data_IF_626947577296
#
_entry.id   IF_626947577296
#
_cell.length_a   1.000
_cell.length_b   1.000
_cell.length_c   1.000
_cell.angle_alpha   90.00
_cell.angle_beta   90.00
_cell.angle_gamma   90.00
#
_symmetry.space_group_name_H-M   'P 1'
#
loop_
_entity.id
_entity.type
_entity.pdbx_description
1 polymer ?
#
# COMPACT_ATOMS: atom_id res chain seq x y z
N UNK A 1 -3.12 29.24 -8.94
CA UNK A 1 -2.82 29.18 -7.87
C UNK A 1 -1.77 28.24 -7.51
N UNK A 2 -0.51 28.12 -7.21
CA UNK A 2 0.42 27.44 -6.57
C UNK A 2 0.52 26.35 -5.57
N UNK A 3 0.24 25.13 -6.11
CA UNK A 3 -0.61 23.93 -4.56
C UNK A 3 0.80 24.23 -3.79
N UNK A 4 0.32 24.52 -2.20
CA UNK A 4 1.30 24.58 -1.10
C UNK A 4 1.18 22.82 -0.49
N UNK A 5 1.92 21.99 -0.89
CA UNK A 5 2.33 21.16 0.22
C UNK A 5 3.08 21.29 1.11
N UNK A 6 3.19 20.15 2.31
CA UNK A 6 4.10 20.59 3.41
C UNK A 6 5.60 20.32 3.01
N UNK A 7 6.52 20.86 3.41
CA UNK A 7 8.35 20.76 3.32
C UNK A 7 8.80 20.45 4.96
N UNK A 8 7.90 20.31 5.55
CA UNK A 8 8.25 19.66 7.23
C UNK A 8 8.95 18.06 6.85
N UNK A 9 10.73 18.38 7.62
CA UNK A 9 11.21 17.28 7.28
C UNK A 9 11.97 17.40 8.97
N UNK A 10 11.22 16.56 9.91
CA UNK A 10 11.54 15.96 11.01
C UNK A 10 10.75 14.73 11.60
N UNK A 11 11.78 14.39 12.82
CA UNK A 11 11.09 13.09 13.67
C UNK A 11 10.09 13.25 14.01
N UNK A 12 8.79 12.42 13.84
CA UNK A 12 7.57 12.81 15.10
C UNK A 12 7.88 11.31 15.62
N UNK A 13 7.79 12.16 17.13
CA UNK A 13 7.02 11.67 18.68
C UNK A 13 5.80 11.10 18.17
N UNK A 14 5.53 10.11 18.22
CA UNK A 14 3.97 9.08 17.52
C UNK A 14 3.63 8.61 18.91
N UNK A 15 2.44 9.01 19.38
CA UNK A 15 1.85 8.73 20.32
C UNK A 15 0.84 7.37 19.63
N UNK A 16 0.00 7.62 18.55
CA UNK A 16 -0.68 7.14 17.94
C UNK A 16 -1.31 7.41 16.81
N UNK A 17 -1.27 6.39 15.59
CA UNK A 17 -1.58 7.11 14.45
C UNK A 17 -2.87 8.30 13.75
N UNK A 18 -4.13 8.00 15.31
CA UNK A 18 -5.49 8.40 14.62
C UNK A 18 -4.50 10.12 15.13
N UNK A 19 -4.19 10.27 15.85
CA UNK A 19 -3.45 11.68 16.20
C UNK A 19 -2.87 12.70 15.11
N UNK A 20 -1.94 11.93 14.11
CA UNK A 20 -1.20 12.21 13.07
C UNK A 20 -2.58 12.28 12.56
N UNK A 21 -3.58 11.45 11.79
CA UNK A 21 -4.41 12.10 10.89
C UNK A 21 -5.14 13.16 11.55
N UNK A 22 -5.47 13.43 12.60
CA UNK A 22 -6.62 14.68 12.91
C UNK A 22 -5.44 15.89 12.70
N UNK A 23 -4.19 15.80 13.12
CA UNK A 23 -3.04 17.03 12.51
C UNK A 23 -3.08 16.96 11.05
N UNK A 24 -2.96 16.64 10.62
CA UNK A 24 -2.66 16.34 8.82
C UNK A 24 -4.01 17.14 8.67
N UNK A 25 -5.02 16.63 8.54
CA UNK A 25 -6.62 17.32 8.39
C UNK A 25 -6.49 18.57 8.56
N UNK A 26 -6.04 19.01 9.92
CA UNK A 26 -6.33 20.61 10.18
C UNK A 26 -5.29 21.58 9.87
N UNK A 27 -4.33 20.89 8.77
CA UNK A 27 -3.51 21.94 8.03
C UNK A 27 -3.62 21.99 6.86
N UNK A 28 -4.13 20.74 6.31
CA UNK A 28 -4.30 20.12 4.52
C UNK A 28 -5.30 21.15 4.28
N UNK A 29 -5.47 21.16 2.73
CA UNK A 29 -6.43 21.49 1.78
C UNK A 29 -7.31 20.32 2.00
N UNK A 30 -8.72 20.69 1.61
CA UNK A 30 -9.95 20.07 2.57
C UNK A 30 -9.82 19.11 0.67
N UNK A 31 -9.13 19.49 -0.20
CA UNK A 31 -9.76 18.02 -1.34
C UNK A 31 -8.26 17.70 -1.77
N UNK A 32 -7.76 18.00 -1.00
CA UNK A 32 -6.29 16.75 -1.09
C UNK A 32 -6.25 16.01 -0.34
N UNK A 33 -6.56 16.71 1.29
CA UNK A 33 -7.39 15.72 2.35
C UNK A 33 -8.54 14.85 1.80
N UNK A 34 -9.23 15.17 1.33
CA UNK A 34 -10.34 13.89 0.89
C UNK A 34 -9.81 12.97 0.13
N UNK A 35 -8.80 13.39 -0.83
CA UNK A 35 -8.51 12.53 -2.05
C UNK A 35 -7.92 11.76 -1.43
N UNK A 36 -6.55 11.97 -0.69
CA UNK A 36 -5.80 10.75 0.29
C UNK A 36 -6.06 10.30 1.39
N UNK A 37 -7.61 10.58 2.15
CA UNK A 37 -8.00 10.14 3.46
C UNK A 37 -9.55 9.56 3.22
N UNK A 38 -9.88 10.12 2.31
CA UNK A 38 -11.67 9.64 1.90
C UNK A 38 -12.01 7.90 1.40
N UNK A 39 -13.06 7.84 1.45
CA UNK A 39 -13.37 6.44 0.86
C UNK A 39 -14.35 6.37 0.04
N UNK A 40 -15.20 5.57 -0.18
CA UNK A 40 -16.04 5.46 -1.30
C UNK A 40 -17.63 5.53 -0.66
N UNK A 41 -18.40 5.87 -1.34
CA UNK A 41 -19.83 6.59 -1.04
C UNK A 41 -19.72 6.76 0.33
N UNK A 42 -20.51 6.28 1.39
CA UNK A 42 -20.61 6.68 2.50
C UNK A 42 -19.82 6.02 4.24
N UNK A 43 -18.15 5.48 3.08
CA UNK A 43 -17.29 5.43 3.93
C UNK A 43 -17.22 4.36 4.50
N UNK A 44 -18.37 3.82 4.47
CA UNK A 44 -18.77 2.09 5.66
C UNK A 44 -17.51 0.80 5.45
N UNK A 45 -16.86 0.46 4.71
CA UNK A 45 -15.98 -0.28 4.65
C UNK A 45 -14.93 0.03 4.81
N UNK A 46 -14.53 2.08 5.04
CA UNK A 46 -13.61 2.38 5.11
C UNK A 46 -13.59 2.32 6.79
N UNK A 47 -14.43 2.13 7.46
CA UNK A 47 -14.25 2.19 8.77
C UNK A 47 -14.07 0.66 9.39
N UNK A 48 -15.04 0.07 8.59
CA UNK A 48 -15.07 -1.51 8.48
C UNK A 48 -13.63 -2.17 8.53
N UNK A 49 -12.82 -1.54 8.03
CA UNK A 49 -11.38 -2.18 7.79
C UNK A 49 -10.58 -1.78 9.01
N UNK A 50 -11.07 -0.88 9.43
CA UNK A 50 -10.17 -0.37 10.74
C UNK A 50 -10.80 -1.26 12.02
N UNK A 51 -12.11 -1.51 12.26
CA UNK A 51 -12.94 -2.11 13.35
C UNK A 51 -13.10 -3.34 13.05
N UNK A 52 -12.96 -4.49 12.28
CA UNK A 52 -12.72 -5.36 11.54
C UNK A 52 -11.72 -6.30 12.39
N UNK A 53 -10.80 -5.65 12.42
CA UNK A 53 -9.53 -6.45 12.74
C UNK A 53 -9.91 -6.99 15.12
N UNK A 54 -10.96 -6.12 15.30
CA UNK A 54 -11.82 -6.66 16.37
C UNK A 54 -12.42 -7.85 16.62
N UNK A 55 -12.80 -8.32 15.31
CA UNK A 55 -13.09 -9.06 15.13
C UNK A 55 -11.93 -10.96 14.94
N UNK A 56 -11.10 -10.51 15.60
CA UNK A 56 -9.98 -11.41 16.07
C UNK A 56 -9.23 -10.65 17.37
N UNK A 57 -8.60 -11.58 18.12
CA UNK A 57 -8.47 -12.05 19.63
C UNK A 57 -6.85 -12.74 19.61
N UNK A 58 -6.19 -12.27 19.73
CA UNK A 58 -4.52 -12.68 19.91
C UNK A 58 -4.68 -13.04 21.33
N UNK A 59 -4.33 -14.47 21.77
CA UNK A 59 -4.29 -15.28 22.92
C UNK A 59 -2.95 -14.94 23.47
N UNK A 60 -2.69 -14.31 24.43
CA UNK A 60 -1.29 -13.99 25.04
C UNK A 60 -0.69 -15.76 25.73
N UNK A 61 0.54 -15.37 25.83
CA UNK A 61 1.80 -16.43 26.28
C UNK A 61 2.57 -15.73 26.85
N UNK A 62 2.55 -16.62 28.36
CA UNK A 62 2.91 -16.04 29.35
C UNK A 62 4.51 -17.52 29.44
N UNK A 63 5.40 -16.65 29.91
CA UNK A 63 6.51 -16.88 30.81
C UNK A 63 7.46 -18.23 29.29
N UNK A 64 7.60 -17.24 28.06
CA UNK A 64 8.15 -17.51 27.11
C UNK A 64 9.32 -17.08 26.75
N UNK A 65 9.91 -16.37 27.92
CA UNK A 65 11.63 -15.80 27.58
C UNK A 65 12.11 -14.84 26.64
N UNK A 66 11.02 -14.01 26.32
CA UNK A 66 11.12 -13.20 25.26
C UNK A 66 11.65 -12.01 25.83
N UNK A 67 13.00 -11.59 25.59
CA UNK A 67 13.31 -10.40 26.07
C UNK A 67 13.46 -9.52 24.71
N UNK A 68 13.83 -9.15 23.21
CA UNK A 68 13.89 -8.55 22.29
C UNK A 68 13.40 -9.76 21.32
N UNK A 69 11.94 -10.05 20.30
CA UNK A 69 11.83 -10.38 19.37
C UNK A 69 12.55 -10.83 17.92
N UNK A 70 12.93 -10.95 17.10
CA UNK A 70 13.29 -10.77 15.84
C UNK A 70 12.40 -10.28 15.25
N UNK A 71 11.90 -9.03 14.42
CA UNK A 71 11.47 -8.41 13.29
C UNK A 71 11.38 -8.68 11.55
N UNK A 72 12.90 -9.50 11.58
CA UNK A 72 13.53 -9.22 10.58
C UNK A 72 12.70 -10.69 9.62
N UNK A 73 12.56 -10.46 8.62
CA UNK A 73 11.95 -11.26 7.70
C UNK A 73 12.48 -11.09 5.74
N UNK A 74 11.58 -11.37 5.06
CA UNK A 74 11.86 -11.72 3.70
C UNK A 74 10.37 -11.41 2.94
N UNK A 75 10.87 -11.02 1.38
CA UNK A 75 9.79 -10.91 0.55
C UNK A 75 10.38 -11.06 -0.51
N UNK A 76 10.04 -11.92 -1.78
CA UNK A 76 10.95 -12.12 -3.05
C UNK A 76 12.24 -11.58 -3.28
N UNK A 77 13.02 -12.59 -1.87
CA UNK A 77 14.47 -12.57 -1.35
C UNK A 77 14.83 -11.42 -0.59
N UNK A 78 14.40 -10.24 -0.81
CA UNK A 78 14.29 -8.71 -0.04
C UNK A 78 14.48 -8.76 1.01
N UNK A 79 15.40 -8.64 1.67
CA UNK A 79 15.80 -8.98 3.17
C UNK A 79 14.87 -7.27 4.02
N UNK A 80 13.94 -7.69 4.64
CA UNK A 80 13.15 -6.42 5.71
C UNK A 80 13.46 -6.72 6.84
N UNK A 81 13.80 -5.10 7.51
CA UNK A 81 14.13 -5.21 9.10
C UNK A 81 12.60 -5.18 9.95
N UNK A 82 11.44 -5.22 9.21
CA UNK A 82 10.27 -5.72 9.79
C UNK A 82 9.11 -6.52 8.50
N UNK A 83 7.97 -6.45 8.87
CA UNK A 83 7.06 -7.45 8.31
C UNK A 83 6.08 -5.88 8.04
N UNK A 84 6.26 -5.00 7.15
CA UNK A 84 5.72 -3.85 7.03
C UNK A 84 6.35 -2.95 5.69
N UNK A 85 5.90 -2.80 4.83
CA UNK A 85 6.03 -2.59 3.66
C UNK A 85 5.27 -1.08 3.23
N UNK A 86 5.61 -0.45 1.99
CA UNK A 86 4.72 1.28 1.92
C UNK A 86 3.93 0.72 0.88
N UNK A 87 2.69 0.50 1.13
CA UNK A 87 1.91 0.34 -0.30
C UNK A 87 2.16 1.71 -1.04
N UNK A 88 1.59 1.24 -2.23
CA UNK A 88 1.36 1.89 -3.99
C UNK A 88 0.51 3.06 -3.30
N UNK A 89 0.88 4.25 -3.32
CA UNK A 89 -0.33 5.62 -3.47
C UNK A 89 -0.16 6.69 -4.35
N UNK A 90 -0.35 7.33 -4.66
CA UNK A 90 -0.76 8.31 -6.28
C UNK A 90 -0.58 9.59 -5.62
N UNK A 91 -0.12 10.63 -5.84
CA UNK A 91 -0.16 12.15 -5.89
C UNK A 91 0.30 12.59 -4.86
N UNK A 92 1.36 11.99 -4.17
CA UNK A 92 2.38 12.24 -2.60
C UNK A 92 2.21 13.32 -2.45
N UNK A 93 2.71 14.31 -3.87
CA UNK A 93 3.03 15.84 -3.53
C UNK A 93 2.10 16.35 -3.13
N UNK A 94 0.48 15.55 -2.95
CA UNK A 94 -0.42 16.85 -2.27
C UNK A 94 -0.26 16.76 -0.57
N UNK A 95 0.75 15.61 -0.12
CA UNK A 95 0.97 16.10 1.18
C UNK A 95 2.18 16.90 1.60
N UNK A 96 3.22 16.27 0.49
CA UNK A 96 4.65 16.60 0.61
C UNK A 96 5.76 17.80 -0.61
N UNK A 97 5.86 19.01 -0.37
CA UNK A 97 6.21 19.22 -1.88
C UNK A 97 7.37 17.56 -2.74
N UNK A 98 8.27 17.33 -1.58
CA UNK A 98 9.06 16.08 -2.81
C UNK A 98 8.31 14.58 -2.77
N UNK A 99 7.14 14.71 -2.52
CA UNK A 99 6.29 13.88 -2.78
C UNK A 99 7.01 12.04 -2.61
N UNK A 100 6.91 11.11 -3.71
CA UNK A 100 7.47 9.85 -3.86
C UNK A 100 9.23 10.01 -3.54
N UNK A 101 9.71 10.56 -3.43
CA UNK A 101 11.00 10.69 -3.65
C UNK A 101 11.55 11.12 -2.47
N UNK A 102 10.77 11.65 -1.39
CA UNK A 102 11.02 12.14 -0.12
C UNK A 102 10.80 10.76 0.58
N UNK A 103 9.06 10.59 0.42
CA UNK A 103 8.75 8.93 1.13
C UNK A 103 9.65 7.79 0.80
N UNK A 104 10.64 7.44 -0.46
CA UNK A 104 11.14 6.47 -0.74
C UNK A 104 12.18 6.58 0.31
N UNK A 105 12.87 8.07 0.48
CA UNK A 105 14.02 7.74 1.50
C UNK A 105 13.63 7.13 2.64
N UNK A 106 12.26 7.53 3.43
CA UNK A 106 12.05 7.59 4.85
C UNK A 106 11.51 5.97 4.50
N UNK A 107 11.13 5.43 3.34
CA UNK A 107 11.14 3.84 3.40
C UNK A 107 11.91 3.41 3.58
N UNK A 108 13.36 3.74 3.60
CA UNK A 108 14.36 2.80 2.80
C UNK A 108 14.90 3.14 4.07
N UNK A 109 15.41 4.38 4.77
CA UNK A 109 15.24 4.14 6.41
C UNK A 109 15.02 3.60 7.70
N UNK A 110 13.54 2.83 7.36
CA UNK A 110 13.06 2.07 7.63
C UNK A 110 13.28 0.56 7.46
N UNK A 111 14.16 0.81 6.64
CA UNK A 111 14.42 -0.94 5.63
C UNK A 111 13.73 -1.73 5.00
N UNK A 112 12.42 -0.97 4.64
CA UNK A 112 11.45 -1.90 3.70
C UNK A 112 11.62 -1.57 2.62
N UNK A 113 10.29 -2.00 2.17
CA UNK A 113 9.66 -1.55 0.60
C UNK A 113 9.34 -0.71 0.11
N UNK A 114 9.53 -0.04 -0.86
CA UNK A 114 8.74 1.23 -1.37
C UNK A 114 7.75 1.06 -2.19
N UNK A 115 6.55 1.27 -2.75
CA UNK A 115 5.38 0.40 -4.06
C UNK A 115 5.70 1.74 -4.23
N UNK A 116 6.23 2.32 -5.75
CA UNK A 116 5.79 3.66 -6.61
C UNK A 116 4.43 3.18 -7.45
N UNK A 117 3.66 4.04 -7.77
CA UNK A 117 2.52 4.77 -8.25
C UNK A 117 2.62 4.83 -9.93
N UNK A 118 1.53 4.10 -10.75
CA UNK A 118 1.95 4.84 -12.17
C UNK A 118 1.63 6.43 -12.02
N UNK A 119 0.44 7.11 -11.63
CA UNK A 119 -0.11 7.92 -11.26
C UNK A 119 0.92 8.95 -10.02
N UNK A 120 2.19 8.70 -9.82
CA UNK A 120 2.95 9.69 -8.98
C UNK A 120 3.49 10.49 -9.69
N UNK A 121 3.91 11.76 -8.47
CA UNK A 121 4.19 12.98 -9.41
C UNK A 121 5.76 13.03 -9.61
N UNK A 122 6.41 12.07 -8.95
CA UNK A 122 7.71 11.80 -9.22
C UNK A 122 7.97 10.66 -10.20
N UNK A 123 8.39 10.40 -11.49
CA UNK A 123 8.63 9.52 -12.23
C UNK A 123 9.21 8.15 -11.46
N UNK A 124 8.87 6.93 -12.08
CA UNK A 124 10.00 5.75 -11.98
C UNK A 124 11.17 5.85 -11.70
N UNK A 125 12.02 6.62 -12.73
CA UNK A 125 13.12 6.78 -12.58
C UNK A 125 13.72 7.75 -11.69
N UNK A 126 12.53 8.67 -11.57
CA UNK A 126 13.25 10.08 -10.36
C UNK A 126 13.03 9.16 -8.93
N UNK A 127 12.18 8.30 -8.45
CA UNK A 127 11.90 7.57 -7.92
C UNK A 127 13.12 6.89 -7.41
N UNK A 128 13.63 5.71 -8.68
CA UNK A 128 14.74 4.99 -8.33
C UNK A 128 16.04 5.80 -7.81
N UNK A 129 16.29 7.29 -8.39
CA UNK A 129 17.05 8.16 -8.16
C UNK A 129 17.13 8.41 -6.95
N UNK A 130 16.46 9.01 -6.51
CA UNK A 130 15.96 9.43 -4.98
C UNK A 130 16.41 8.60 -4.16
N UNK A 131 16.54 7.46 -3.95
CA UNK A 131 17.25 6.40 -3.13
C UNK A 131 17.39 5.09 -3.71
N UNK A 132 18.71 5.26 -4.52
CA UNK A 132 19.08 4.02 -5.19
C UNK A 132 19.01 2.52 -4.15
N UNK A 133 19.23 2.51 -3.40
CA UNK A 133 19.89 1.37 -2.21
C UNK A 133 18.15 0.72 -1.65
N UNK A 134 17.26 1.55 -1.57
CA UNK A 134 15.65 1.27 -0.95
C UNK A 134 15.55 0.29 -2.64
N UNK A 135 14.73 -0.69 -2.09
CA UNK A 135 14.24 -1.54 -2.89
C UNK A 135 12.67 -1.57 -3.08
N UNK A 136 12.28 -1.18 -4.52
CA UNK A 136 11.57 -0.76 -5.06
C UNK A 136 10.15 -1.85 -5.68
N UNK A 137 8.72 -1.69 -5.58
CA UNK A 137 8.09 -2.65 -6.64
C UNK A 137 7.26 -1.18 -7.36
N UNK A 138 6.92 -1.46 -8.78
CA UNK A 138 6.38 -0.49 -9.65
C UNK A 138 4.76 -0.79 -9.51
N UNK A 139 3.74 -0.32 -8.61
CA UNK A 139 2.45 -0.59 -8.62
C UNK A 139 1.78 -0.01 -10.41
N UNK A 140 1.70 -1.31 -11.51
CA UNK A 140 0.81 -0.96 -12.42
C UNK A 140 -0.82 -0.87 -12.49
N UNK A 141 -1.18 0.39 -13.07
CA UNK A 141 -2.85 0.40 -13.21
C UNK A 141 -2.74 0.28 -14.83
N UNK A 142 -3.11 -1.01 -15.27
CA UNK A 142 -2.68 -1.44 -17.50
C UNK A 142 -3.90 -0.57 -17.82
N UNK A 143 -3.25 0.21 -18.55
CA UNK A 143 -4.18 1.30 -19.59
C UNK A 143 -4.33 0.79 -20.56
N UNK A 144 -5.08 1.06 -21.51
CA UNK A 144 -5.40 0.53 -23.27
C UNK A 144 -4.51 0.63 -23.70
N UNK A 145 -3.62 1.59 -23.78
CA UNK A 145 -2.58 1.55 -24.31
C UNK A 145 -0.83 1.13 -23.96
N UNK A 146 -0.98 -0.19 -24.78
CA UNK A 146 0.00 -0.71 -24.58
C UNK A 146 1.08 -0.47 -24.55
N UNK A 147 1.88 0.66 -25.68
CA UNK A 147 2.94 1.17 -25.61
C UNK A 147 3.25 2.05 -24.40
N UNK A 148 2.79 2.59 -23.86
CA UNK A 148 2.15 3.04 -22.24
C UNK A 148 2.50 2.12 -21.13
N UNK A 149 2.21 0.91 -20.92
CA UNK A 149 2.16 0.04 -20.05
C UNK A 149 3.89 -0.80 -20.14
N UNK A 150 4.30 -1.17 -21.35
CA UNK A 150 5.70 -1.50 -21.70
C UNK A 150 6.77 -0.44 -21.60
N UNK A 151 6.31 1.23 -21.60
CA UNK A 151 7.10 2.23 -21.67
C UNK A 151 7.21 2.06 -19.61
N UNK A 152 6.63 2.27 -18.99
CA UNK A 152 6.49 2.43 -17.55
C UNK A 152 7.11 1.14 -16.93
N UNK A 153 7.15 0.04 -17.45
CA UNK A 153 7.49 -1.58 -16.80
C UNK A 153 9.16 -1.17 -17.52
N UNK A 154 9.16 -1.25 -18.54
CA UNK A 154 11.04 -0.68 -19.21
C UNK A 154 11.55 0.56 -17.98
N UNK A 155 10.95 1.10 -17.90
CA UNK A 155 11.49 2.25 -16.60
C UNK A 155 11.69 1.66 -15.30
N UNK A 156 10.83 0.88 -14.95
CA UNK A 156 10.98 -0.02 -13.78
C UNK A 156 12.02 -0.90 -14.10
N UNK A 157 11.75 -1.69 -15.14
CA UNK A 157 13.16 -3.14 -15.07
C UNK A 157 14.32 -2.42 -15.14
N UNK A 158 14.86 -0.99 -15.89
CA UNK A 158 15.81 -0.47 -16.50
C UNK A 158 16.66 0.73 -14.96
N UNK A 159 15.30 0.72 -13.84
CA UNK A 159 16.38 0.90 -12.97
C UNK A 159 16.29 0.62 -11.59
N UNK A 160 16.06 -0.93 -11.93
CA UNK A 160 16.19 -1.86 -10.72
C UNK A 160 15.25 -2.12 -9.57
N UNK A 161 13.89 -1.96 -10.11
CA UNK A 161 12.64 -2.19 -9.18
C UNK A 161 12.45 -3.86 -9.10
N UNK A 162 12.14 -4.44 -8.59
CA UNK A 162 12.39 -5.90 -7.52
C UNK A 162 10.94 -6.76 -7.85
N UNK A 163 9.88 -5.91 -8.24
CA UNK A 163 8.36 -6.62 -8.78
C UNK A 163 7.56 -5.13 -9.25
N UNK A 164 6.00 -6.54 -10.19
CA UNK A 164 5.42 -5.12 -10.91
C UNK A 164 3.84 -5.36 -9.88
N UNK A 165 3.48 -4.53 -9.56
CA UNK A 165 2.33 -5.08 -8.90
C UNK A 165 0.87 -4.46 -9.74
N UNK A 166 0.23 -5.50 -10.06
CA UNK A 166 -1.05 -5.28 -11.13
C UNK A 166 -1.74 -4.97 -10.11
N UNK A 167 -2.81 -3.93 -10.30
CA UNK A 167 -4.12 -3.46 -9.64
C UNK A 167 -5.16 -3.99 -10.31
N UNK A 168 -6.08 -4.78 -9.94
CA UNK A 168 -6.88 -5.12 -10.71
C UNK A 168 -8.67 -5.18 -9.83
N UNK A 169 -8.30 -4.48 -8.47
CA UNK A 169 -9.58 -3.61 -8.37
C UNK A 169 -10.17 -2.40 -8.51
N UNK A 170 -9.39 -1.55 -9.39
CA UNK A 170 -9.28 -0.05 -9.27
C UNK A 170 -9.79 0.20 -11.01
N UNK A 171 -10.33 -0.41 -11.39
CA UNK A 171 -10.60 -0.40 -12.99
C UNK A 171 -11.43 0.72 -13.26
N UNK A 172 -13.02 1.12 -12.83
CA UNK A 172 -13.59 2.01 -12.88
C UNK A 172 -13.50 3.01 -11.99
N UNK A 173 -12.61 2.75 -10.51
CA UNK A 173 -12.71 3.75 -9.33
C UNK A 173 -14.08 3.80 -8.92
N UNK A 174 -14.29 3.62 -7.33
CA UNK A 174 -14.93 3.76 -6.65
C UNK A 174 -16.30 5.50 -6.77
N UNK A 175 -16.98 5.03 -6.16
CA UNK A 175 -17.71 6.69 -5.86
C UNK A 175 -17.44 7.50 -4.67
N UNK A 176 -16.35 8.42 -4.76
CA UNK A 176 -16.06 9.06 -3.96
C UNK A 176 -16.50 10.29 -3.58
N UNK A 177 -17.58 10.54 -2.84
CA UNK A 177 -18.06 11.65 -2.73
C UNK A 177 -17.01 13.03 -2.06
N UNK A 178 -16.27 12.40 -1.43
CA UNK A 178 -15.62 13.71 -0.61
C UNK A 178 -14.87 14.42 -1.65
N UNK A 179 -14.42 13.63 -2.98
CA UNK A 179 -13.34 14.59 -4.37
C UNK A 179 -14.39 15.23 -4.94
N UNK A 180 -16.08 14.72 -5.10
CA UNK A 180 -16.59 15.29 -5.70
C UNK A 180 -17.56 16.66 -5.16
N UNK A 181 -17.63 16.64 -3.31
CA UNK A 181 -17.92 17.91 -2.88
C UNK A 181 -16.81 18.52 -2.92
N UNK A 182 -15.83 18.72 -2.46
CA UNK A 182 -14.14 19.33 -3.00
C UNK A 182 -14.20 19.83 -4.43
N UNK A 183 -15.06 19.36 -5.59
CA UNK A 183 -14.16 19.30 -7.10
C UNK A 183 -12.99 19.16 -7.06
N UNK A 184 -12.28 18.15 -6.43
CA UNK A 184 -11.34 17.91 -7.00
C UNK A 184 -10.81 17.89 -8.30
N UNK A 185 -9.69 18.22 -8.66
CA UNK A 185 -8.74 17.93 -9.73
C UNK A 185 -7.26 17.85 -9.07
N UNK A 186 -6.71 17.28 -9.87
CA UNK A 186 -4.98 16.98 -9.35
C UNK A 186 -3.86 18.20 -9.73
N UNK A 187 -3.79 19.04 -8.85
CA UNK A 187 -3.10 20.06 -8.59
C UNK A 187 -1.57 20.23 -9.29
N UNK A 188 -1.04 19.22 -9.31
CA UNK A 188 0.21 18.59 -9.57
C UNK A 188 0.43 17.80 -10.73
N UNK A 189 1.43 17.65 -11.53
CA UNK A 189 1.78 17.15 -13.01
C UNK A 189 1.77 15.39 -12.22
N UNK A 190 1.45 14.62 -12.85
CA UNK A 190 2.09 13.45 -13.05
C UNK A 190 2.85 12.52 -14.12
N UNK A 191 4.14 12.68 -13.46
CA UNK A 191 5.98 12.70 -14.20
C UNK A 191 6.05 11.25 -15.37
N UNK A 192 5.25 10.52 -14.68
CA UNK A 192 4.63 9.35 -15.77
C UNK A 192 4.20 9.59 -16.56
N UNK A 193 2.83 9.82 -16.97
CA UNK A 193 2.50 10.86 -17.94
C UNK A 193 2.72 11.67 -19.00
N UNK A 194 3.51 12.81 -18.02
CA UNK A 194 4.72 13.87 -18.50
C UNK A 194 5.49 13.24 -19.78
N UNK A 195 6.01 12.51 -18.88
CA UNK A 195 7.54 11.96 -19.81
C UNK A 195 7.38 10.49 -20.90
N UNK A 196 5.85 9.77 -20.77
CA UNK A 196 5.78 9.43 -21.91
C UNK A 196 5.29 10.07 -23.64
N UNK A 197 4.25 11.10 -23.59
CA UNK A 197 4.04 11.59 -24.64
C UNK A 197 3.41 13.06 -24.23
N UNK A 198 3.83 14.22 -24.83
CA UNK A 198 2.96 15.35 -24.53
C UNK A 198 1.58 15.39 -25.05
N UNK A 199 1.05 14.27 -25.69
CA UNK A 199 -0.58 14.14 -26.21
C UNK A 199 -1.47 13.53 -25.21
N UNK A 200 -0.33 12.67 -23.87
CA UNK A 200 -0.69 12.17 -22.64
C UNK A 200 -1.48 13.09 -21.90
N UNK A 201 -0.42 14.09 -22.14
CA UNK A 201 -0.76 15.73 -20.84
C UNK A 201 -0.25 14.98 -19.71
N UNK A 202 -0.12 16.00 -18.43
CA UNK A 202 0.77 16.14 -17.47
C UNK A 202 -0.32 15.56 -16.75
N UNK A 203 -1.17 15.01 -16.25
CA UNK A 203 -2.52 14.63 -15.56
C UNK A 203 -2.79 15.95 -14.59
N UNK A 204 -2.57 17.34 -14.31
CA UNK A 204 -2.44 18.52 -14.25
C UNK A 204 -4.20 18.85 -14.63
N UNK A 205 -5.14 19.06 -13.55
CA UNK A 205 -6.34 19.89 -13.97
C UNK A 205 -6.82 19.20 -14.42
N UNK A 206 -7.18 17.17 -13.96
CA UNK A 206 -7.83 16.41 -14.62
C UNK A 206 -8.61 15.76 -12.92
N UNK A 207 -9.66 15.69 -13.49
CA UNK A 207 -10.78 15.06 -12.52
C UNK A 207 -9.93 13.35 -12.03
N UNK A 208 -10.70 12.79 -11.21
CA UNK A 208 -10.36 11.62 -10.44
C UNK A 208 -10.94 10.48 -12.07
N UNK A 209 -12.11 10.55 -12.43
CA UNK A 209 -12.86 9.94 -13.45
C UNK A 209 -12.16 10.52 -14.82
N UNK A 210 -11.22 10.94 -15.03
CA UNK A 210 -10.63 11.01 -15.79
C UNK A 210 -9.43 10.74 -16.04
N UNK A 211 -8.93 10.11 -15.31
CA UNK A 211 -7.80 9.45 -14.87
C UNK A 211 -8.06 7.93 -15.05
N UNK A 212 -9.36 7.78 -14.49
CA UNK A 212 -9.70 6.21 -14.70
C UNK A 212 -10.36 5.84 -16.20
N UNK A 213 -10.66 7.04 -16.71
CA UNK A 213 -11.41 6.50 -18.31
C UNK A 213 -9.65 6.27 -18.91
N UNK A 214 -8.46 6.12 -18.81
CA UNK A 214 -7.47 5.86 -19.30
C UNK A 214 -6.97 4.65 -19.13
N UNK A 215 -7.45 4.06 -18.03
CA UNK A 215 -7.57 2.01 -17.25
C UNK A 215 -8.41 1.70 -18.52
N UNK A 216 -7.33 -0.06 -18.28
CA UNK A 216 -8.17 -1.12 -19.00
C UNK A 216 -9.43 -1.26 -18.03
N UNK A 217 -10.17 -1.07 -18.54
CA UNK A 217 -11.95 -1.52 -17.88
C UNK A 217 -12.14 -3.12 -17.68
N UNK A 218 -11.53 -3.63 -18.93
CA UNK A 218 -11.80 -5.01 -19.43
C UNK A 218 -10.85 -5.44 -18.81
N UNK A 219 -10.16 -5.65 -17.97
CA UNK A 219 -9.17 -6.29 -17.34
C UNK A 219 -9.10 -7.76 -16.96
N UNK A 220 -8.37 -8.63 -17.38
CA UNK A 220 -8.77 -10.21 -17.55
C UNK A 220 -7.72 -11.02 -16.85
N UNK A 221 -7.48 -12.81 -16.75
CA UNK A 221 -6.37 -13.31 -16.33
C UNK A 221 -5.42 -13.14 -17.13
N UNK A 222 -5.74 -13.34 -18.67
CA UNK A 222 -4.43 -12.90 -19.66
C UNK A 222 -4.18 -11.79 -19.54
N UNK A 223 -4.06 -10.41 -18.63
CA UNK A 223 -3.41 -9.15 -18.36
C UNK A 223 -2.29 -10.05 -17.55
N UNK A 224 -2.14 -10.60 -16.62
CA UNK A 224 -1.53 -11.10 -15.71
C UNK A 224 -0.07 -11.46 -17.06
N UNK A 225 -0.36 -12.62 -17.66
CA UNK A 225 0.37 -13.16 -18.53
C UNK A 225 1.10 -12.05 -19.65
N UNK A 226 0.43 -11.34 -19.71
CA UNK A 226 0.43 -10.02 -20.44
C UNK A 226 1.75 -9.38 -19.85
N UNK A 227 1.46 -8.52 -18.56
CA UNK A 227 2.23 -8.33 -17.79
C UNK A 227 3.85 -9.07 -17.63
N UNK A 228 3.97 -10.09 -17.12
CA UNK A 228 4.87 -10.96 -16.63
C UNK A 228 5.54 -11.07 -18.63
N UNK A 229 5.09 -11.10 -19.53
CA UNK A 229 6.02 -11.18 -20.86
C UNK A 229 6.75 -9.40 -21.08
N UNK A 230 5.84 -8.33 -20.66
CA UNK A 230 6.60 -7.39 -20.57
C UNK A 230 7.56 -7.09 -19.47
N UNK A 231 7.64 -7.76 -18.01
CA UNK A 231 8.30 -7.50 -16.53
C UNK A 231 9.70 -8.04 -16.95
N UNK A 232 10.47 -8.72 -18.37
CA UNK A 232 11.56 -9.38 -18.19
C UNK A 232 11.71 -10.03 -17.09
N UNK A 233 11.26 -10.84 -16.86
CA UNK A 233 11.03 -11.85 -15.30
C UNK A 233 11.37 -11.49 -13.92
N UNK A 234 10.67 -9.89 -13.65
CA UNK A 234 10.34 -9.55 -12.55
C UNK A 234 9.06 -10.17 -11.96
N UNK A 235 8.69 -10.76 -11.02
CA UNK A 235 8.05 -11.19 -10.12
C UNK A 235 6.77 -10.07 -10.48
N UNK A 236 5.46 -10.77 -11.12
CA UNK A 236 4.06 -9.97 -10.69
C UNK A 236 3.47 -9.99 -9.56
N UNK A 237 2.61 -9.72 -8.87
CA UNK A 237 1.86 -8.98 -8.03
C UNK A 237 0.45 -8.98 -8.37
N UNK A 238 -0.12 -9.87 -7.93
CA UNK A 238 -2.05 -9.19 -8.31
C UNK A 238 -2.35 -8.80 -7.07
N UNK A 239 -2.89 -7.16 -6.83
CA UNK A 239 -3.24 -6.63 -6.01
C UNK A 239 -4.75 -6.17 -6.07
N UNK A 240 -5.47 -6.44 -5.07
CA UNK A 240 -7.25 -6.27 -4.93
C UNK A 240 -7.90 -7.48 -5.08
N UNK A 241 -7.14 -8.13 -3.69
CA UNK A 241 -7.98 -9.60 -4.10
C UNK A 241 -8.69 -10.07 -2.81
N UNK A 242 -9.65 -10.13 -2.88
CA UNK A 242 -11.16 -10.38 -2.06
C UNK A 242 -11.49 -11.66 -1.49
N UNK A 243 -11.39 -12.79 -2.50
CA UNK A 243 -11.96 -13.77 -3.06
C UNK A 243 -10.77 -15.14 -2.85
N UNK A 244 -10.98 -16.28 -2.34
CA UNK A 244 -9.72 -17.24 -2.84
C UNK A 244 -9.73 -18.10 -4.01
N UNK A 245 -10.99 -17.29 -4.45
CA UNK A 245 -11.31 -18.03 -6.12
C UNK A 245 -10.45 -17.25 -7.12
N UNK A 246 -10.40 -16.13 -7.06
CA UNK A 246 -9.67 -14.92 -7.40
C UNK A 246 -8.38 -14.83 -7.45
N UNK A 247 -7.87 -15.19 -6.18
CA UNK A 247 -6.46 -15.49 -5.58
C UNK A 247 -5.75 -16.70 -6.33
N UNK A 248 -6.63 -18.14 -6.61
CA UNK A 248 -6.39 -19.40 -7.25
C UNK A 248 -6.07 -19.03 -9.14
N UNK A 249 -7.22 -18.19 -9.29
CA UNK A 249 -7.34 -17.80 -10.97
C UNK A 249 -5.86 -16.90 -11.16
N UNK A 250 -5.45 -15.99 -10.55
CA UNK A 250 -4.54 -15.38 -10.69
C UNK A 250 -2.91 -16.56 -10.58
N UNK A 251 -3.00 -16.85 -9.60
CA UNK A 251 -2.10 -17.91 -9.99
C UNK A 251 -1.65 -18.75 -10.59
N UNK A 252 -3.18 -19.52 -11.13
CA UNK A 252 -2.84 -20.14 -12.36
C UNK A 252 -2.53 -19.38 -13.47
N UNK A 253 -3.10 -17.99 -13.39
CA UNK A 253 -2.89 -16.44 -14.84
C UNK A 253 -1.15 -16.49 -14.51
N UNK A 254 -0.33 -17.08 -13.02
CA UNK A 254 0.69 -16.62 -13.32
C UNK A 254 1.31 -15.33 -12.69
N UNK A 255 0.43 -15.09 -11.69
CA UNK A 255 0.94 -14.28 -10.46
C UNK A 255 2.22 -15.05 -9.27
N UNK A 256 2.95 -14.12 -9.00
CA UNK A 256 3.94 -14.44 -8.57
C UNK A 256 3.82 -14.05 -6.81
N UNK A 257 2.47 -13.31 -6.50
CA UNK A 257 2.22 -13.22 -5.41
C UNK A 257 1.02 -12.37 -5.16
N UNK A 258 -0.07 -12.29 -4.23
CA UNK A 258 -1.19 -12.00 -4.57
C UNK A 258 -1.06 -11.11 -3.09
N UNK A 259 -1.93 -9.74 -3.35
CA UNK A 259 -2.05 -8.48 -2.23
C UNK A 259 -3.59 -8.52 -1.91
N UNK A 260 -4.18 -9.12 -0.71
CA UNK A 260 -4.62 -8.89 -0.57
C UNK A 260 -5.58 -7.44 0.19
N UNK A 261 -6.26 -7.17 -0.59
CA UNK A 261 -6.57 -5.33 -0.48
C UNK A 261 -8.08 -5.18 -0.96
N UNK A 262 -8.53 -4.34 0.15
CA UNK A 262 -9.89 -3.46 -0.78
C UNK A 262 -9.73 -2.38 -0.89
N UNK A 263 -8.29 -1.83 -1.79
CA UNK A 263 -8.02 -0.61 -1.88
C UNK A 263 -8.40 0.43 -0.48
N UNK A 264 -8.00 0.23 0.66
CA UNK A 264 -8.50 0.73 1.66
C UNK A 264 -9.42 1.63 1.58
N UNK A 265 -10.65 1.18 1.37
CA UNK A 265 -11.88 1.15 1.35
C UNK A 265 -12.37 2.26 0.03
N UNK A 266 -11.61 2.22 -0.93
CA UNK A 266 -12.18 3.39 -1.95
C UNK A 266 -12.94 2.93 -3.03
N UNK A 267 -13.43 1.18 -3.56
CA UNK A 267 -13.71 1.35 -4.60
C UNK A 267 -14.96 0.62 -3.95
N UNK A 268 -15.24 -0.98 -3.97
CA UNK A 268 -16.95 -1.16 -3.64
C UNK A 268 -17.29 -0.52 -2.19
N UNK A 269 -18.39 -0.17 -2.24
CA UNK A 269 -18.14 0.58 -0.38
C UNK A 269 -19.28 -0.84 0.41
N UNK A 270 -19.66 -1.57 -0.61
CA UNK A 270 -20.43 -3.29 0.09
C UNK A 270 -19.54 -4.38 -0.22
N UNK A 271 -18.02 -4.25 -0.28
CA UNK A 271 -17.28 -5.04 -0.05
C UNK A 271 -17.15 -5.65 1.52
N UNK A 272 -16.73 -6.64 1.69
CA UNK A 272 -15.57 -7.12 3.39
C UNK A 272 -14.83 -6.34 3.87
N UNK A 273 -14.37 -6.31 5.09
CA UNK A 273 -13.44 -5.67 5.43
C UNK A 273 -12.13 -6.61 4.88
N UNK A 274 -10.97 -6.22 4.45
CA UNK A 274 -9.76 -7.05 3.77
C UNK A 274 -9.31 -8.10 4.52
N UNK A 275 -9.28 -7.34 6.42
CA UNK A 275 -9.27 -8.38 6.98
C UNK A 275 -10.24 -10.06 7.65
N UNK A 276 -11.26 -9.88 7.02
CA UNK A 276 -11.88 -11.07 7.17
C UNK A 276 -12.06 -11.46 5.99
N UNK A 277 -11.43 -11.44 4.51
CA UNK A 277 -11.06 -12.30 3.64
C UNK A 277 -9.84 -13.03 3.53
N UNK A 278 -9.05 -12.07 4.37
CA UNK A 278 -7.38 -13.04 4.65
C UNK A 278 -7.13 -14.16 4.77
N UNK A 279 -7.51 -15.17 5.96
CA UNK A 279 -7.91 -15.94 6.19
C UNK A 279 -8.59 -17.26 5.05
N UNK A 280 -9.52 -16.92 4.54
CA UNK A 280 -9.78 -17.84 3.97
C UNK A 280 -9.02 -18.17 2.60
N UNK A 281 -8.19 -16.83 1.94
CA UNK A 281 -7.79 -16.58 0.85
C UNK A 281 -6.61 -17.56 1.03
N UNK A 282 -5.88 -17.19 2.65
CA UNK A 282 -4.18 -18.06 3.20
C UNK A 282 -4.67 -18.90 2.90
N UNK A 283 -5.60 -19.69 3.53
CA UNK A 283 -6.11 -21.19 3.39
C UNK A 283 -5.81 -22.01 2.01
N UNK A 284 -6.78 -21.06 0.78
CA UNK A 284 -6.90 -21.27 -0.63
C UNK A 284 -4.96 -21.44 -1.16
N UNK A 285 -4.59 -20.06 -1.10
CA UNK A 285 -3.21 -19.83 -1.66
C UNK A 285 -2.15 -20.66 -0.96
N UNK A 286 -2.28 -21.49 0.59
CA UNK A 286 -1.60 -22.54 0.91
C UNK A 286 0.32 -22.63 0.60
N UNK A 287 0.74 -21.34 1.02
CA UNK A 287 1.55 -20.78 0.78
C UNK A 287 2.38 -21.03 -0.75
N UNK A 288 1.59 -21.21 -1.72
CA UNK A 288 2.21 -21.41 -2.99
C UNK A 288 2.88 -19.95 -3.85
N UNK A 289 2.32 -18.65 -2.99
CA UNK A 289 2.87 -17.32 -3.47
C UNK A 289 3.04 -16.67 -2.35
N UNK A 290 3.72 -15.76 -2.05
CA UNK A 290 3.54 -14.64 -0.83
C UNK A 290 2.17 -13.90 -0.70
N UNK A 291 1.69 -13.69 0.75
CA UNK A 291 0.42 -13.05 0.28
C UNK A 291 0.85 -11.25 1.51
N UNK A 292 0.99 -10.82 0.42
CA UNK A 292 0.92 -9.53 1.34
C UNK A 292 -1.01 -8.82 1.19
N UNK A 293 -0.78 -7.95 2.65
CA UNK A 293 -2.10 -7.14 3.21
C UNK A 293 -2.14 -6.22 3.62
N UNK A 294 -2.95 -5.56 3.01
CA UNK A 294 -3.29 -3.90 3.47
C UNK A 294 -4.89 -3.91 3.53
N UNK A 295 -5.65 -2.32 4.35
CA UNK A 295 -6.07 -1.62 4.59
C UNK A 295 -6.80 -2.05 6.06
N UNK A 296 -6.77 -0.76 6.87
CA UNK A 296 -7.16 -0.49 8.18
C UNK A 296 -5.98 -0.83 8.87
N UNK A 297 -4.92 -0.94 8.86
CA UNK A 297 -3.81 -1.24 9.73
C UNK A 297 -3.57 -0.03 10.51
N UNK A 298 -3.70 -0.13 11.84
CA UNK A 298 -3.34 1.26 12.35
C UNK A 298 -3.04 0.89 13.98
N UNK A 299 -1.96 -0.09 14.13
CA UNK A 299 -1.45 -0.40 15.56
C UNK A 299 -1.52 -1.67 14.94
N UNK A 300 0.13 -2.57 15.86
CA UNK A 300 0.95 -2.93 15.90
C UNK A 300 0.67 -4.37 15.80
N UNK A 301 -0.36 -4.85 16.98
CA UNK A 301 -1.95 -5.51 16.99
C UNK A 301 -2.29 -6.25 15.87
N UNK A 302 -2.73 -5.37 14.62
CA UNK A 302 -3.40 -5.13 13.53
C UNK A 302 -2.18 -5.75 12.36
N UNK A 303 -1.03 -5.90 12.08
CA UNK A 303 -0.03 -6.13 11.96
C UNK A 303 -0.33 -7.47 12.33
N UNK A 304 0.04 -7.98 13.58
CA UNK A 304 0.38 -9.52 14.15
C UNK A 304 -1.08 -10.13 13.91
N UNK A 305 -2.23 -9.79 13.80
CA UNK A 305 -3.62 -10.27 13.46
C UNK A 305 -3.28 -10.57 12.06
N UNK A 306 -3.13 -9.58 11.18
CA UNK A 306 -2.63 -10.09 9.87
C UNK A 306 -1.92 -11.42 9.69
N UNK A 307 -0.85 -11.18 10.49
CA UNK A 307 0.41 -12.18 9.97
C UNK A 307 0.02 -13.50 11.03
N UNK A 308 -0.46 -13.55 12.05
CA UNK A 308 -0.90 -14.78 12.29
C UNK A 308 -2.30 -15.35 11.48
N UNK A 309 -3.33 -14.43 10.66
CA UNK A 309 -4.05 -14.99 9.56
C UNK A 309 -3.59 -15.23 8.11
N UNK A 310 -2.18 -14.85 7.88
CA UNK A 310 -1.68 -15.80 6.69
C UNK A 310 -0.85 -14.70 5.78
N UNK A 311 -0.66 -13.66 6.23
CA UNK A 311 -0.32 -12.95 5.73
C UNK A 311 1.38 -12.90 6.16
N UNK A 312 2.50 -12.64 4.57
CA UNK A 312 3.50 -12.36 5.11
C UNK A 312 4.17 -11.31 5.57
N UNK A 313 3.26 -10.35 4.72
CA UNK A 313 3.63 -8.91 4.86
C UNK A 313 2.30 -7.98 5.18
N UNK A 314 2.32 -6.82 5.90
CA UNK A 314 1.47 -5.85 5.65
C UNK A 314 1.83 -4.71 4.95
N UNK A 315 1.35 -4.29 4.55
CA UNK A 315 1.56 -2.50 3.69
C UNK A 315 0.89 -1.59 4.57
N UNK A 316 1.31 -0.40 4.68
CA UNK A 316 0.63 0.75 5.16
C UNK A 316 0.82 1.80 3.89
N UNK A 317 -0.64 2.58 4.29
CA UNK A 317 -1.13 3.28 3.13
C UNK A 317 -1.13 4.67 3.80
N UNK A 318 -2.27 4.98 4.51
CA UNK A 318 -2.46 6.73 4.86
C UNK A 318 -1.52 6.74 5.88
N UNK A 319 -1.57 6.17 6.97
CA UNK A 319 -0.49 6.77 8.16
C UNK A 319 1.07 7.09 7.57
N UNK A 320 1.72 6.40 6.55
CA UNK A 320 2.32 7.01 5.46
C UNK A 320 2.46 8.14 5.21
N UNK A 321 1.72 8.20 4.43
CA UNK A 321 1.48 10.04 4.52
C UNK A 321 1.05 11.12 4.94
N UNK A 322 0.27 10.21 6.20
CA UNK A 322 0.18 11.64 7.28
C UNK A 322 1.56 11.73 7.95
N UNK A 323 2.44 10.68 7.85
CA UNK A 323 3.69 11.26 8.33
C UNK A 323 4.52 11.92 7.35
N UNK A 324 4.27 11.37 6.41
CA UNK A 324 5.25 12.34 5.32
C UNK A 324 5.04 13.99 5.19
N UNK A 325 3.56 14.12 5.61
CA UNK A 325 2.66 15.54 5.57
C UNK A 325 3.48 15.97 6.63
N UNK A 326 3.82 15.26 8.14
CA UNK A 326 4.05 16.19 9.41
C UNK A 326 5.64 16.47 9.26
N UNK A 327 6.63 15.19 8.84
CA UNK A 327 7.87 15.11 8.98
C UNK A 327 8.47 14.66 8.18
N UNK A 328 8.15 14.82 6.67
CA UNK A 328 9.16 14.16 5.51
C UNK A 328 9.91 12.78 5.47
N UNK A 329 10.63 13.01 4.69
CA UNK A 329 11.28 11.56 5.05
C UNK A 329 11.60 10.41 6.85
N UNK A 330 12.10 11.66 7.13
CA UNK A 330 12.30 11.83 8.73
C UNK A 330 10.52 11.55 9.60
N UNK A 331 9.47 11.93 9.13
CA UNK A 331 8.16 11.34 9.38
C UNK A 331 7.98 10.13 9.16
N UNK A 332 7.57 9.80 7.85
CA UNK A 332 7.41 8.60 7.52
C UNK A 332 8.21 7.38 8.05
N UNK A 333 9.83 7.47 8.11
CA UNK A 333 10.53 6.48 9.11
C UNK A 333 9.99 6.41 10.38
N UNK A 334 9.72 7.65 10.98
CA UNK A 334 8.94 7.38 12.55
C UNK A 334 7.84 6.34 12.59
N UNK A 335 7.01 6.95 11.73
CA UNK A 335 5.76 6.12 11.37
C UNK A 335 6.10 4.49 11.41
N UNK A 336 7.13 3.91 10.66
CA UNK A 336 7.03 2.44 10.80
C UNK A 336 7.95 1.85 11.86
N UNK A 337 9.39 3.07 12.30
CA UNK A 337 9.60 2.42 13.71
C UNK A 337 8.41 2.14 14.85
N UNK A 338 7.31 3.55 14.97
CA UNK A 338 6.20 3.36 15.53
C UNK A 338 5.48 1.84 15.70
N UNK A 339 4.77 1.48 14.79
CA UNK A 339 4.59 0.84 14.56
C UNK A 339 5.01 -0.58 14.52
N UNK A 340 6.60 -0.42 14.42
CA UNK A 340 7.65 -1.72 14.58
C UNK A 340 7.43 -2.25 16.27
N UNK A 341 7.88 -0.85 17.15
CA UNK A 341 7.73 -0.89 18.12
C UNK A 341 6.51 -1.01 18.95
N UNK A 342 5.50 -1.00 18.46
CA UNK A 342 3.95 -1.71 18.70
C UNK A 342 4.10 -3.23 18.79
N UNK A 343 4.43 -3.51 17.71
CA UNK A 343 4.40 -5.26 16.73
C UNK A 343 5.61 -5.74 17.75
N UNK A 344 6.66 -4.96 18.52
CA UNK A 344 7.52 -5.99 19.21
C UNK A 344 6.82 -6.58 20.49
N UNK A 345 6.33 -5.60 20.93
CA UNK A 345 5.23 -5.50 22.51
C UNK A 345 4.04 -6.69 22.03
N UNK A 346 3.81 -6.55 21.01
CA UNK A 346 2.52 -7.77 20.68
C UNK A 346 3.46 -9.39 20.62
N UNK A 347 4.45 -9.08 19.48
CA UNK A 347 5.44 -10.57 19.29
C UNK A 347 5.59 -10.99 21.34
N UNK A 348 6.50 -10.05 22.28
CA UNK A 348 6.63 -10.67 23.71
C UNK A 348 5.61 -11.02 23.82
N UNK A 349 4.13 -10.38 23.95
CA UNK A 349 2.91 -10.62 24.70
C UNK A 349 2.27 -12.22 24.16
N UNK A 350 2.41 -12.84 22.79
CA UNK A 350 2.22 -13.45 22.07
C UNK A 350 3.08 -14.59 22.37
N UNK A 351 3.92 -14.06 22.65
CA UNK A 351 5.35 -15.90 22.90
C UNK A 351 5.98 -15.58 21.57
N UNK A 352 5.82 -15.02 20.73
CA UNK A 352 6.49 -14.87 19.21
C UNK A 352 8.10 -14.43 19.20
N UNK A 353 8.80 -15.67 18.83
CA UNK A 353 10.79 -14.85 19.35
C UNK A 353 10.74 -14.14 17.65
N UNK A 354 10.26 -14.79 16.78
CA UNK A 354 10.09 -14.32 14.95
C UNK A 354 9.07 -14.04 14.93
N UNK A 355 9.04 -13.53 13.09
CA UNK A 355 7.93 -13.00 12.34
C UNK A 355 7.45 -14.67 12.37
N UNK A 356 8.66 -15.53 11.88
CA UNK A 356 7.63 -16.96 11.45
C UNK A 356 6.99 -17.57 12.59
N UNK A 357 7.56 -17.39 13.55
CA UNK A 357 6.30 -17.99 14.91
C UNK A 357 5.18 -17.12 15.59
N UNK A 358 5.07 -15.76 14.68
CA UNK A 358 3.80 -15.17 14.84
C UNK A 358 3.02 -15.66 13.90
N UNK A 359 3.17 -16.40 12.59
CA UNK A 359 2.58 -16.92 11.77
C UNK A 359 1.77 -18.30 12.25
N UNK A 360 2.60 -18.42 13.66
CA UNK A 360 1.23 -19.54 14.05
C UNK A 360 0.92 -19.19 15.78
N UNK A 361 0.62 -17.63 15.92
CA UNK A 361 0.38 -17.16 16.75
C UNK A 361 -1.11 -17.67 17.37
N UNK A 362 -1.37 -17.91 18.30
CA UNK A 362 -2.65 -18.63 18.72
C UNK A 362 -3.95 -17.17 18.72
N UNK A 363 -4.97 -17.49 17.49
CA UNK A 363 -5.85 -16.44 17.19
C UNK A 363 -7.34 -17.41 17.14
N UNK A 364 -7.95 -16.38 17.81
CA UNK A 364 -9.74 -16.59 17.28
C UNK A 364 -10.36 -15.47 17.11
N UNK A 365 -11.64 -16.44 16.49
CA UNK A 365 -12.88 -15.05 15.98
C UNK A 365 -13.11 -14.62 17.20
N UNK A 366 -13.69 -13.77 17.95
CA UNK A 366 -14.14 -12.67 18.90
C UNK A 366 -15.80 -12.83 18.86
N UNK A 367 -16.07 -13.43 20.26
CA UNK A 367 -17.90 -13.67 20.23
C UNK A 367 -18.71 -12.40 20.64
N UNK A 368 -19.30 -12.19 19.69
CA UNK A 368 -19.89 -10.61 20.28
C UNK A 368 -21.42 -11.10 20.87
#
# INVERSE_FOLDING_TARGET
MTYNASTAEEKLDIIDLPRLRALVESRTEAGAFGYVDGGSSDEQVLQDNETAFRHYQLIPRMLQNIAEPDMTTTLFDIPLGMPIIAAPIAAQGLMHEGGESVTVKGVGAAKSIFSASTYGNASVAAVAEASPETPKFFQLYMSRDDEFNQFLINQAVETGYKAIILTADSTLGGYREADIINNFEFPLPMDNLATFSNAAGTGEGLSIAEIYARAKQDLALSDIKKIKDMASGLPVIVKGIQDPEDALAAIAGGADGIWVSNHGGRELNGAPASIDALADIAKAVNHRVPIIFDSGIRWGEDIAKAIALGADVVALGRPMLWALNLGGAAGVQSAFEHLAEELKIVMQLTGSHTVAELKHAKIIEAKF
#
